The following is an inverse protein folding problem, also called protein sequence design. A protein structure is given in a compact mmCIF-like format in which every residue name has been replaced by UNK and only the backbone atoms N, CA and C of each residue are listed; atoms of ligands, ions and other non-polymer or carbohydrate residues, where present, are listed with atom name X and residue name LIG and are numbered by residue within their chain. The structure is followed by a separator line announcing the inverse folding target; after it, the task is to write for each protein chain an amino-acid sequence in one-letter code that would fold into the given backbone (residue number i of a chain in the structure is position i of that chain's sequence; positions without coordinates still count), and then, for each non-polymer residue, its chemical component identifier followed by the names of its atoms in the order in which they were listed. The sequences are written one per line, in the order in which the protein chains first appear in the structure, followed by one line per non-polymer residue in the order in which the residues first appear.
data_IF_196682497095
#
_entry.id   IF_196682497095
#
_cell.length_a   1.000
_cell.length_b   1.000
_cell.length_c   1.000
_cell.angle_alpha   90.00
_cell.angle_beta   90.00
_cell.angle_gamma   90.00
#
_symmetry.space_group_name_H-M   'P 1'
#
loop_
_entity.id
_entity.type
_entity.pdbx_description
1 polymer ?
#
# COMPACT_ATOMS: atom_id res chain seq x y z
N UNK A 1 56.33 -24.62 38.25
CA UNK A 1 56.29 -23.66 37.41
C UNK A 1 55.69 -24.83 36.57
N UNK A 2 54.49 -24.18 36.29
CA UNK A 2 53.47 -23.98 34.88
C UNK A 2 53.18 -25.93 34.53
N UNK A 3 51.95 -26.04 34.96
CA UNK A 3 51.48 -27.21 33.91
C UNK A 3 50.46 -26.39 33.51
N UNK A 4 50.93 -26.55 31.61
CA UNK A 4 49.58 -26.53 30.59
C UNK A 4 49.03 -27.52 29.88
N UNK A 5 47.49 -27.40 30.79
CA UNK A 5 46.93 -28.25 30.14
C UNK A 5 46.17 -27.95 28.65
N UNK A 6 46.53 -28.55 27.73
CA UNK A 6 45.96 -28.44 26.48
C UNK A 6 44.86 -28.89 26.27
N UNK A 7 43.55 -28.18 26.26
CA UNK A 7 42.01 -28.61 26.03
C UNK A 7 42.08 -28.82 24.32
N UNK A 8 41.75 -30.16 23.78
CA UNK A 8 41.73 -30.35 22.68
C UNK A 8 40.46 -30.36 22.56
N UNK A 9 39.54 -29.47 22.28
CA UNK A 9 37.95 -29.72 21.90
C UNK A 9 38.69 -29.64 20.33
N UNK A 10 38.55 -30.71 19.67
CA UNK A 10 38.07 -31.02 18.41
C UNK A 10 36.50 -31.26 18.21
N UNK A 11 35.87 -30.84 17.49
CA UNK A 11 34.77 -30.95 16.75
C UNK A 11 35.22 -32.15 15.76
N UNK A 12 34.91 -32.88 15.47
CA UNK A 12 35.12 -33.56 14.08
C UNK A 12 34.44 -33.13 12.84
N UNK A 13 35.03 -33.41 11.89
CA UNK A 13 33.94 -33.19 10.47
C UNK A 13 32.58 -33.68 10.79
N UNK A 14 32.50 -34.77 10.90
CA UNK A 14 31.14 -35.45 10.63
C UNK A 14 30.03 -35.01 11.83
N UNK A 15 30.50 -34.52 13.33
CA UNK A 15 29.71 -33.22 13.87
C UNK A 15 29.86 -32.29 13.16
N UNK A 16 30.51 -31.38 12.57
CA UNK A 16 30.18 -30.05 12.08
C UNK A 16 28.92 -30.34 11.08
N UNK A 17 29.68 -31.77 10.15
CA UNK A 17 28.12 -31.84 9.17
C UNK A 17 26.76 -31.96 9.39
N UNK A 18 26.48 -33.16 10.51
CA UNK A 18 25.66 -33.23 11.25
C UNK A 18 24.76 -32.24 11.96
N UNK A 19 25.73 -31.34 12.30
CA UNK A 19 25.24 -29.94 13.26
C UNK A 19 24.60 -29.04 11.65
N UNK A 20 25.55 -29.20 10.35
CA UNK A 20 25.23 -28.16 9.17
C UNK A 20 23.29 -28.23 8.58
N UNK A 21 23.07 -29.48 8.25
CA UNK A 21 21.86 -29.53 8.97
C UNK A 21 20.15 -29.01 9.81
N UNK A 22 20.89 -29.42 11.10
CA UNK A 22 19.99 -28.66 12.24
C UNK A 22 20.25 -26.83 11.89
N UNK A 23 20.98 -26.48 11.56
CA UNK A 23 21.10 -24.74 11.47
C UNK A 23 20.57 -24.00 9.91
N UNK A 24 20.00 -25.21 8.79
CA UNK A 24 18.96 -25.14 7.99
C UNK A 24 17.77 -25.21 8.14
N UNK A 25 17.25 -25.76 9.54
CA UNK A 25 16.10 -25.82 9.94
C UNK A 25 15.67 -24.75 11.11
N UNK A 26 16.81 -24.34 11.43
CA UNK A 26 16.89 -23.16 12.94
C UNK A 26 16.86 -21.94 12.21
N UNK A 27 15.87 -21.15 12.23
CA UNK A 27 15.13 -19.57 11.53
C UNK A 27 16.50 -19.32 13.02
N UNK A 28 17.12 -18.11 12.17
CA UNK A 28 18.40 -17.21 12.57
C UNK A 28 18.18 -16.44 13.86
N UNK A 29 18.76 -17.16 15.02
CA UNK A 29 18.28 -16.16 16.22
C UNK A 29 18.87 -15.27 16.39
N UNK A 30 17.40 -14.33 16.81
CA UNK A 30 17.81 -12.40 16.77
C UNK A 30 19.47 -12.76 17.49
N UNK A 31 20.15 -13.71 19.04
CA UNK A 31 20.71 -13.97 19.77
C UNK A 31 21.86 -13.55 18.97
N UNK A 32 22.31 -14.16 18.00
CA UNK A 32 23.20 -14.44 17.02
C UNK A 32 23.72 -12.98 15.99
N UNK A 33 23.37 -12.38 16.08
CA UNK A 33 23.15 -10.54 15.31
C UNK A 33 24.13 -9.82 16.21
N UNK A 34 25.25 -9.64 15.31
CA UNK A 34 26.66 -9.07 15.93
C UNK A 34 26.52 -7.36 16.53
N UNK A 35 26.08 -7.16 17.79
CA UNK A 35 26.13 -6.01 18.46
C UNK A 35 26.36 -4.77 17.61
N UNK A 36 27.95 -4.62 17.07
CA UNK A 36 28.56 -3.80 16.30
C UNK A 36 28.28 -3.99 14.95
N UNK A 37 27.42 -3.18 14.18
CA UNK A 37 27.33 -2.99 13.07
C UNK A 37 25.65 -2.62 12.03
N UNK A 38 24.90 -2.50 13.21
CA UNK A 38 23.26 -1.87 12.77
C UNK A 38 23.76 -0.54 12.82
N UNK A 39 24.22 -0.59 11.60
CA UNK A 39 23.86 1.14 11.02
C UNK A 39 22.51 1.01 11.47
N UNK A 40 22.06 2.15 12.44
CA UNK A 40 20.59 2.11 12.54
C UNK A 40 20.19 2.72 11.30
N UNK A 41 18.76 2.17 10.27
CA UNK A 41 17.98 2.93 9.71
C UNK A 41 18.22 4.28 9.56
N UNK A 42 19.30 4.56 8.89
CA UNK A 42 18.77 6.32 9.71
C UNK A 42 17.92 7.17 8.77
N UNK A 43 17.11 7.68 9.43
CA UNK A 43 15.75 8.02 9.22
C UNK A 43 14.71 7.30 9.10
N UNK A 44 12.98 8.21 9.77
CA UNK A 44 11.73 7.08 9.56
C UNK A 44 11.77 7.15 7.97
N UNK A 45 10.86 5.75 7.59
CA UNK A 45 10.73 5.61 6.14
C UNK A 45 9.72 6.85 5.59
N UNK A 46 10.05 7.09 4.21
CA UNK A 46 10.12 8.08 3.44
C UNK A 46 8.54 7.80 2.63
N UNK A 47 7.33 8.50 2.86
CA UNK A 47 6.55 8.35 2.37
C UNK A 47 5.52 9.05 1.23
N UNK A 48 4.79 8.88 0.49
CA UNK A 48 4.24 9.55 -0.36
C UNK A 48 2.84 9.37 -0.34
N UNK A 49 2.06 10.79 -1.02
CA UNK A 49 0.88 10.96 -0.64
C UNK A 49 0.45 11.56 -2.01
N UNK A 50 -0.63 10.87 -3.12
CA UNK A 50 -1.14 11.75 -4.14
C UNK A 50 -2.56 11.72 -3.62
N UNK A 51 -3.17 13.65 -3.62
CA UNK A 51 -3.99 14.08 -2.81
C UNK A 51 -4.96 13.88 -4.61
N UNK A 52 -5.95 13.64 -4.73
CA UNK A 52 -6.74 13.56 -6.05
C UNK A 52 -7.81 14.53 -5.77
N UNK A 53 -8.26 15.42 -6.44
CA UNK A 53 -9.32 16.61 -6.53
C UNK A 53 -9.64 16.43 -8.14
N UNK A 54 -11.12 15.64 -8.01
CA UNK A 54 -11.09 15.15 -9.65
C UNK A 54 -12.27 16.16 -9.81
N UNK A 55 -12.86 17.14 -9.79
CA UNK A 55 -13.49 18.33 -10.35
C UNK A 55 -12.65 19.47 -10.46
N UNK A 56 -11.36 19.24 -10.19
CA UNK A 56 -9.86 20.57 -9.68
C UNK A 56 -9.99 21.47 -8.94
N UNK A 57 -10.11 22.59 -8.80
CA UNK A 57 -10.41 23.62 -8.12
C UNK A 57 -10.64 25.03 -8.83
N UNK A 58 -10.70 26.02 -8.30
CA UNK A 58 -10.99 27.21 -8.94
C UNK A 58 -9.67 28.02 -9.23
N UNK A 59 -9.85 28.05 -10.53
CA UNK A 59 -8.47 28.54 -11.10
C UNK A 59 -7.49 29.69 -11.11
N UNK A 60 -8.66 30.76 -10.55
CA UNK A 60 -7.90 32.14 -10.20
C UNK A 60 -7.55 32.27 -8.90
N UNK A 61 -7.97 31.09 -8.05
CA UNK A 61 -8.02 31.10 -6.70
C UNK A 61 -6.53 30.23 -6.27
N UNK A 62 -6.02 29.72 -7.31
CA UNK A 62 -5.54 28.95 -6.91
C UNK A 62 -3.73 28.50 -7.26
N UNK A 63 -3.83 29.29 -8.42
CA UNK A 63 -2.21 29.54 -8.88
C UNK A 63 -1.41 30.28 -8.55
N UNK A 64 -0.56 30.57 -7.72
CA UNK A 64 0.53 31.80 -6.92
C UNK A 64 1.15 32.63 -7.99
N UNK A 65 1.21 33.53 -7.38
CA UNK A 65 1.93 34.72 -8.58
C UNK A 65 3.40 34.67 -8.13
N UNK A 66 4.14 35.12 -9.25
CA UNK A 66 6.04 34.85 -9.34
C UNK A 66 6.23 33.73 -9.95
N UNK A 67 7.38 33.72 -9.42
CA UNK A 67 8.31 32.17 -9.60
C UNK A 67 9.78 32.12 -8.48
N UNK A 68 10.25 30.76 -9.16
CA UNK A 68 11.75 30.76 -8.45
C UNK A 68 11.00 30.09 -6.67
N UNK A 69 11.74 30.69 -5.87
CA UNK A 69 11.99 31.25 -4.63
C UNK A 69 10.74 31.78 -3.94
N UNK A 70 10.63 33.01 -4.24
CA UNK A 70 10.30 34.10 -4.35
C UNK A 70 7.98 34.14 -4.77
N UNK A 71 8.26 32.89 -4.82
CA UNK A 71 6.64 33.45 -5.20
C UNK A 71 5.09 33.90 -4.06
N UNK A 72 4.37 33.82 -4.09
CA UNK A 72 3.21 34.30 -3.32
C UNK A 72 2.14 33.30 -3.50
N UNK A 73 1.87 32.76 -1.96
CA UNK A 73 0.98 31.80 -1.74
C UNK A 73 -0.41 32.30 -2.20
N UNK A 74 -1.35 31.77 -3.61
CA UNK A 74 -2.66 31.70 -3.43
C UNK A 74 -3.74 32.19 -2.35
N UNK A 75 -5.23 32.74 -2.61
CA UNK A 75 -5.84 32.39 -1.59
C UNK A 75 -5.89 30.76 -1.15
N UNK A 76 -6.36 29.97 -1.90
CA UNK A 76 -6.41 28.51 -1.52
C UNK A 76 -5.90 28.25 -0.78
N UNK A 77 -3.82 28.46 -1.42
CA UNK A 77 -3.01 27.67 -0.97
C UNK A 77 -2.30 28.57 0.38
N UNK A 78 -2.94 29.42 0.88
CA UNK A 78 -2.45 30.49 2.20
C UNK A 78 -2.88 28.89 3.17
N UNK A 79 -3.28 28.56 3.82
CA UNK A 79 -2.97 27.46 4.80
C UNK A 79 -2.04 26.76 4.86
N UNK A 80 -0.78 27.03 3.51
CA UNK A 80 0.43 26.43 3.63
C UNK A 80 1.62 27.25 3.91
N UNK A 81 1.19 27.91 4.61
CA UNK A 81 2.50 29.45 4.38
C UNK A 81 3.44 28.74 5.40
N UNK A 82 2.81 27.84 6.74
CA UNK A 82 4.24 27.72 7.68
C UNK A 82 5.03 26.86 6.98
N UNK A 83 4.75 26.22 5.67
CA UNK A 83 5.52 25.23 5.55
C UNK A 83 6.42 25.68 4.09
N UNK A 84 5.46 26.92 3.44
CA UNK A 84 6.40 27.93 2.03
C UNK A 84 7.88 27.36 1.47
N UNK A 85 8.45 27.42 2.59
CA UNK A 85 10.02 26.58 1.79
C UNK A 85 10.07 25.45 1.50
N UNK A 86 9.31 24.65 1.91
CA UNK A 86 9.43 23.02 1.60
C UNK A 86 8.11 22.72 0.24
N UNK A 87 7.23 23.85 -0.28
CA UNK A 87 6.35 23.82 -0.81
C UNK A 87 6.88 24.32 -2.33
N UNK A 88 7.01 23.17 -3.61
CA UNK A 88 6.96 23.49 -4.92
C UNK A 88 5.46 23.56 -5.77
N UNK A 89 5.29 24.29 -6.26
CA UNK A 89 3.72 25.11 -7.15
C UNK A 89 4.57 24.49 -8.93
N UNK A 90 4.04 23.50 -9.19
CA UNK A 90 4.23 23.33 -10.57
C UNK A 90 3.05 24.27 -11.36
N UNK A 91 3.38 25.41 -12.95
CA UNK A 91 2.14 25.61 -13.08
C UNK A 91 2.33 25.29 -14.85
N UNK A 92 1.01 24.94 -15.38
CA UNK A 92 1.50 24.60 -16.99
C UNK A 92 1.44 23.11 -17.59
N UNK A 93 1.96 22.11 -16.70
CA UNK A 93 1.39 20.82 -16.32
C UNK A 93 0.25 20.11 -17.09
N UNK A 94 -0.08 19.37 -18.09
CA UNK A 94 -1.16 18.97 -18.77
C UNK A 94 -0.74 17.58 -19.22
N UNK A 95 -1.62 16.39 -19.00
CA UNK A 95 -2.06 15.17 -19.68
C UNK A 95 -2.38 15.29 -20.67
N UNK A 96 -1.62 15.84 -21.94
CA UNK A 96 -2.17 15.53 -22.99
C UNK A 96 -2.57 14.31 -23.63
N UNK A 97 -2.58 13.09 -23.30
CA UNK A 97 -3.85 12.20 -23.43
C UNK A 97 -4.72 11.88 -23.21
N UNK A 98 -5.33 12.83 -21.68
CA UNK A 98 -6.34 12.72 -21.38
C UNK A 98 -7.22 14.06 -22.21
N UNK A 99 -6.71 14.83 -22.84
CA UNK A 99 -7.50 15.87 -23.80
C UNK A 99 -8.82 15.04 -24.89
N UNK A 100 -8.54 13.43 -24.87
CA UNK A 100 -9.80 12.63 -26.13
C UNK A 100 -10.62 12.06 -24.85
N UNK A 101 -11.46 12.25 -25.53
CA UNK A 101 -12.93 11.23 -24.78
C UNK A 101 -13.72 12.27 -23.85
N UNK A 102 -14.07 11.54 -22.59
CA UNK A 102 -14.82 11.48 -21.30
C UNK A 102 -13.93 12.13 -20.36
N UNK A 103 -14.49 13.53 -20.31
CA UNK A 103 -13.69 14.77 -19.23
C UNK A 103 -14.08 13.78 -17.61
N UNK A 104 -14.74 13.14 -17.34
CA UNK A 104 -14.77 12.12 -16.00
C UNK A 104 -14.05 10.92 -15.86
N UNK A 105 -14.24 10.12 -17.11
CA UNK A 105 -13.72 8.43 -16.76
C UNK A 105 -12.03 9.28 -17.60
N UNK A 106 -11.38 9.21 -18.65
CA UNK A 106 -10.36 9.51 -19.07
C UNK A 106 -9.40 10.75 -17.90
N UNK A 107 -9.82 11.95 -17.08
CA UNK A 107 -9.29 12.06 -16.61
C UNK A 107 -9.02 11.37 -14.85
N UNK A 108 -9.89 10.81 -14.77
CA UNK A 108 -10.05 10.02 -13.01
C UNK A 108 -8.86 8.79 -12.83
N UNK A 109 -9.06 7.96 -14.39
CA UNK A 109 -8.21 6.81 -14.55
C UNK A 109 -6.53 7.07 -14.85
N UNK A 110 -6.63 8.12 -15.66
CA UNK A 110 -5.74 8.54 -16.34
C UNK A 110 -4.48 9.79 -15.61
N UNK A 111 -4.84 9.93 -14.39
CA UNK A 111 -4.08 10.89 -13.37
C UNK A 111 -2.93 10.70 -13.24
N UNK A 112 -2.62 9.36 -12.21
CA UNK A 112 -1.13 9.02 -11.79
C UNK A 112 -0.75 8.19 -12.43
N UNK A 113 -1.24 7.73 -14.40
CA UNK A 113 -0.41 7.03 -14.90
C UNK A 113 0.05 7.97 -16.28
N UNK A 114 -0.36 9.21 -16.39
CA UNK A 114 -0.22 10.04 -17.26
C UNK A 114 -0.46 9.72 -18.85
N UNK A 115 -1.53 9.11 -18.77
CA UNK A 115 -1.60 7.92 -19.78
C UNK A 115 -3.06 8.19 -20.14
N UNK A 116 -3.80 7.11 -21.78
CA UNK A 116 -5.30 7.61 -21.92
C UNK A 116 -5.12 6.07 -21.44
N UNK A 117 -6.99 5.99 -21.55
CA UNK A 117 -7.81 4.72 -20.82
C UNK A 117 -8.02 3.84 -22.24
N UNK A 118 -7.67 2.81 -22.29
CA UNK A 118 -8.92 1.83 -23.30
C UNK A 118 -10.36 2.45 -23.03
N UNK A 119 -11.37 2.90 -24.67
CA UNK A 119 -12.49 2.77 -24.59
C UNK A 119 -12.79 1.43 -24.74
N UNK A 120 -13.19 0.92 -24.00
CA UNK A 120 -14.10 -0.12 -23.16
C UNK A 120 -15.45 -0.03 -21.99
N UNK A 121 -16.35 -1.17 -22.81
CA UNK A 121 -17.65 -1.56 -22.34
C UNK A 121 -17.19 -2.65 -20.10
N UNK A 122 -15.58 -3.36 -20.33
CA UNK A 122 -15.35 -4.06 -19.54
C UNK A 122 -14.42 -4.64 -19.49
N UNK A 123 -14.28 -5.77 -20.93
CA UNK A 123 -13.13 -6.88 -20.78
C UNK A 123 -12.03 -6.21 -20.78
N UNK A 124 -11.98 -5.11 -21.26
CA UNK A 124 -10.42 -4.91 -21.82
C UNK A 124 -10.02 -3.16 -20.85
N UNK A 125 -10.28 -3.49 -19.79
CA UNK A 125 -9.87 -2.16 -19.34
C UNK A 125 -8.50 -2.04 -18.90
N UNK A 126 -7.90 -1.23 -19.58
CA UNK A 126 -6.87 -0.67 -19.46
C UNK A 126 -6.65 0.92 -19.32
N UNK A 127 -5.49 1.53 -18.36
CA UNK A 127 -5.10 3.07 -18.04
C UNK A 127 -4.02 2.83 -18.81
N UNK A 128 -2.99 1.71 -19.68
CA UNK A 128 -2.27 2.09 -20.88
C UNK A 128 -0.93 2.10 -20.38
N UNK A 129 -0.90 2.15 -18.71
CA UNK A 129 0.38 2.17 -17.95
C UNK A 129 0.30 1.96 -16.62
N UNK A 130 1.18 1.89 -15.78
CA UNK A 130 1.18 1.67 -14.37
C UNK A 130 1.60 2.94 -13.55
N UNK A 131 0.58 3.10 -12.79
CA UNK A 131 0.56 4.48 -11.62
C UNK A 131 1.62 4.87 -11.36
N UNK A 132 2.31 5.80 -10.94
CA UNK A 132 3.24 6.77 -10.14
C UNK A 132 3.21 6.19 -8.71
N UNK A 133 2.32 6.47 -8.00
CA UNK A 133 1.88 6.08 -6.67
C UNK A 133 2.74 4.15 -6.70
N UNK A 134 2.47 3.56 -7.53
CA UNK A 134 2.29 2.08 -7.53
C UNK A 134 4.17 1.99 -7.86
N UNK A 135 4.90 2.94 -8.74
CA UNK A 135 6.32 2.82 -8.93
C UNK A 135 6.67 3.15 -7.49
N UNK A 136 6.12 4.23 -6.92
CA UNK A 136 6.85 4.72 -5.76
C UNK A 136 6.36 3.15 -4.97
N UNK A 137 5.60 2.63 -4.50
CA UNK A 137 5.11 1.56 -3.94
C UNK A 137 6.32 0.72 -4.01
N UNK A 138 6.90 0.43 -5.06
CA UNK A 138 7.78 -0.96 -5.38
C UNK A 138 9.21 -0.30 -5.07
N UNK A 139 9.66 0.88 -5.23
CA UNK A 139 10.84 1.28 -4.81
C UNK A 139 11.28 1.52 -3.14
N UNK A 140 10.20 2.29 -2.96
CA UNK A 140 10.43 2.61 -1.11
C UNK A 140 9.44 2.11 0.00
N UNK A 141 8.89 0.97 -0.71
CA UNK A 141 7.53 0.84 0.29
C UNK A 141 7.94 -0.86 1.05
N UNK A 142 9.04 -0.90 0.62
CA UNK A 142 9.59 -2.31 1.48
C UNK A 142 9.82 -2.03 3.33
N UNK A 143 10.38 -0.70 3.49
CA UNK A 143 10.35 -0.59 5.05
C UNK A 143 9.08 -0.05 5.99
N UNK A 144 7.70 -0.33 5.21
CA UNK A 144 6.01 0.19 5.23
C UNK A 144 5.99 -1.29 5.60
N UNK A 145 4.68 -1.53 6.78
CA UNK A 145 3.79 -3.11 6.91
C UNK A 145 2.78 -3.12 5.57
N UNK A 146 2.16 -1.53 5.10
CA UNK A 146 1.61 -1.44 4.15
C UNK A 146 2.40 -1.20 2.85
N UNK A 147 2.67 -1.40 1.68
CA UNK A 147 4.06 -0.80 0.40
C UNK A 147 2.65 0.39 -0.12
N UNK A 148 1.30 0.35 -0.23
CA UNK A 148 1.05 1.44 -0.59
C UNK A 148 -0.85 0.97 0.20
N UNK A 149 -1.68 2.14 -0.02
CA UNK A 149 -2.85 2.29 0.37
C UNK A 149 -3.56 3.25 -0.39
N UNK A 150 -4.56 2.66 -0.45
CA UNK A 150 -5.48 3.60 -1.87
C UNK A 150 -6.68 3.61 -1.13
N UNK A 151 -6.91 5.04 -0.63
CA UNK A 151 -8.09 5.47 0.31
C UNK A 151 -9.14 6.16 -0.72
N UNK A 152 -10.31 5.96 -0.60
CA UNK A 152 -11.82 6.86 -1.61
C UNK A 152 -12.63 7.34 -0.76
N UNK A 153 -13.35 8.38 -0.86
CA UNK A 153 -14.61 8.76 -0.26
C UNK A 153 -15.93 7.52 -1.09
N UNK A 154 -15.88 7.30 -2.16
CA UNK A 154 -17.29 6.92 -2.66
C UNK A 154 -16.87 5.46 -2.70
N UNK A 155 -17.86 4.92 -2.79
CA UNK A 155 -17.92 3.23 -3.01
C UNK A 155 -17.77 3.13 -4.47
N UNK A 156 -16.89 1.42 -4.99
CA UNK A 156 -16.84 1.26 -6.17
C UNK A 156 -17.74 0.93 -7.10
N UNK A 157 -17.98 2.11 -7.94
CA UNK A 157 -19.49 1.97 -9.00
C UNK A 157 -19.44 0.98 -10.36
N UNK A 158 -19.51 0.05 -10.68
CA UNK A 158 -19.78 -1.36 -11.41
C UNK A 158 -20.62 -1.09 -12.85
N UNK A 159 -20.64 -1.92 -14.14
CA UNK A 159 -21.32 -1.23 -15.23
C UNK A 159 -20.84 -0.12 -15.67
N UNK A 160 -21.86 0.25 -16.55
CA UNK A 160 -21.69 0.91 -18.08
C UNK A 160 -22.24 2.07 -17.91
N UNK A 161 -21.51 3.21 -17.95
CA UNK A 161 -22.38 4.28 -17.98
C UNK A 161 -22.65 4.15 -19.88
N UNK A 162 -23.87 4.59 -19.92
CA UNK A 162 -24.62 4.54 -21.57
C UNK A 162 -24.62 5.98 -22.09
N UNK A 163 -24.18 7.00 -21.62
CA UNK A 163 -24.00 8.19 -22.09
C UNK A 163 -22.60 8.06 -22.75
N UNK A 164 -22.00 7.94 -22.30
CA UNK A 164 -20.42 7.44 -23.03
C UNK A 164 -20.06 6.01 -23.44
N UNK A 165 -20.41 5.07 -23.04
CA UNK A 165 -20.49 3.97 -23.59
C UNK A 165 -18.94 3.56 -22.97
N UNK A 166 -19.13 3.41 -21.27
CA UNK A 166 -17.65 3.20 -20.72
C UNK A 166 -17.56 2.80 -19.74
N UNK A 167 -16.78 1.81 -19.15
CA UNK A 167 -17.41 0.96 -17.53
C UNK A 167 -17.28 2.04 -16.91
N UNK A 168 -17.81 2.14 -15.70
CA UNK A 168 -17.83 3.14 -14.56
C UNK A 168 -16.56 2.69 -13.58
N UNK A 169 -15.91 1.77 -13.96
CA UNK A 169 -14.21 0.99 -12.98
C UNK A 169 -13.71 2.04 -13.27
N UNK A 170 -13.58 3.13 -14.59
CA UNK A 170 -12.76 4.19 -14.86
C UNK A 170 -13.01 5.08 -13.53
N UNK A 171 -14.11 5.13 -13.04
CA UNK A 171 -14.37 6.57 -12.53
C UNK A 171 -13.97 6.12 -11.14
N UNK A 172 -14.02 4.87 -10.67
CA UNK A 172 -13.77 4.32 -10.06
C UNK A 172 -12.09 4.28 -9.04
N UNK A 173 -11.36 4.25 -10.13
CA UNK A 173 -10.01 4.21 -9.58
C UNK A 173 -9.24 5.30 -10.23
N UNK A 174 -8.09 5.31 -9.35
CA UNK A 174 -6.78 6.47 -9.44
C UNK A 174 -5.33 5.58 -9.92
N UNK A 175 -5.37 4.55 -9.12
CA UNK A 175 -4.32 3.92 -8.87
C UNK A 175 -4.11 2.63 -9.56
N UNK A 176 -2.88 2.31 -10.21
CA UNK A 176 -2.86 0.99 -11.43
C UNK A 176 -1.51 0.19 -11.16
N UNK A 177 -1.78 -1.29 -10.70
CA UNK A 177 -0.28 -1.53 -10.26
C UNK A 177 0.13 -2.27 -12.07
N UNK A 178 -0.78 -2.24 -12.72
CA UNK A 178 -0.57 -2.75 -14.35
C UNK A 178 -1.49 -2.46 -14.90
N UNK A 179 -1.02 -1.96 -16.39
CA UNK A 179 -1.77 -1.48 -17.04
C UNK A 179 -3.53 -1.56 -17.00
N UNK A 180 -3.61 -2.95 -16.82
CA UNK A 180 -4.99 -3.54 -16.81
C UNK A 180 -5.29 -3.72 -15.55
N UNK A 181 -4.67 -3.39 -14.09
CA UNK A 181 -4.96 -3.87 -13.25
C UNK A 181 -5.18 -2.88 -12.14
N UNK A 182 -6.37 -2.22 -11.92
CA UNK A 182 -7.37 -0.88 -10.91
C UNK A 182 -6.62 -1.36 -9.52
N UNK A 183 -6.39 -0.52 -8.93
CA UNK A 183 -6.58 -1.10 -7.45
C UNK A 183 -7.41 -0.56 -6.57
N UNK A 184 -8.58 -1.54 -5.94
CA UNK A 184 -9.73 -0.55 -5.20
C UNK A 184 -9.15 0.23 -4.06
N UNK A 185 -10.07 1.12 -3.95
CA UNK A 185 -9.90 2.23 -2.85
C UNK A 185 -10.43 1.53 -1.19
N UNK A 186 -9.98 1.62 0.09
CA UNK A 186 -10.89 1.70 0.96
C UNK A 186 -11.17 3.05 1.50
N UNK A 187 -12.30 3.04 1.79
CA UNK A 187 -13.37 3.87 2.28
C UNK A 187 -13.92 3.96 3.79
N UNK A 188 -13.90 2.75 4.18
CA UNK A 188 -14.05 2.65 5.94
C UNK A 188 -12.71 2.95 6.47
N UNK A 189 -13.27 4.12 7.27
CA UNK A 189 -11.75 4.95 8.01
C UNK A 189 -11.51 4.23 9.18
N UNK A 190 -12.10 3.25 9.13
CA UNK A 190 -11.88 2.47 11.05
C UNK A 190 -11.06 1.14 10.25
N UNK A 191 -11.21 0.58 9.14
CA UNK A 191 -10.82 -0.19 8.02
C UNK A 191 -9.13 0.38 8.13
N UNK A 192 -9.18 1.07 7.38
CA UNK A 192 -8.11 1.68 6.90
C UNK A 192 -7.04 2.02 8.72
N UNK A 193 -7.31 2.30 9.16
CA UNK A 193 -6.85 2.46 10.67
C UNK A 193 -6.37 1.34 11.10
N UNK A 194 -7.11 0.55 10.94
CA UNK A 194 -7.16 -0.82 11.60
C UNK A 194 -5.86 -1.61 11.11
N UNK A 195 -6.13 -1.23 9.35
CA UNK A 195 -4.87 -2.06 8.44
C UNK A 195 -3.31 -1.36 8.92
N UNK A 196 -3.76 0.04 9.00
CA UNK A 196 -2.12 0.93 9.46
C UNK A 196 -2.12 0.59 10.64
N UNK A 197 -2.16 0.80 11.35
CA UNK A 197 -1.87 0.89 13.30
C UNK A 197 -2.17 -0.55 14.35
N UNK A 198 -3.13 -1.47 13.72
CA UNK A 198 -3.40 -2.18 14.88
C UNK A 198 -2.34 -3.23 14.60
N UNK A 199 -1.67 -3.34 15.75
CA UNK A 199 -1.22 -4.42 16.13
C UNK A 199 -1.94 -5.79 16.14
N UNK A 200 -1.17 -6.55 15.69
CA UNK A 200 -1.77 -7.91 15.63
C UNK A 200 -0.99 -7.96 17.01
N UNK A 201 -2.49 -8.32 18.12
CA UNK A 201 -2.16 -8.78 19.84
C UNK A 201 -1.44 -10.07 19.86
N UNK A 202 -0.81 -9.61 20.59
CA UNK A 202 0.61 -10.40 21.28
C UNK A 202 0.21 -12.47 21.95
N UNK A 203 -0.88 -12.32 20.95
CA UNK A 203 -1.34 -13.88 20.86
C UNK A 203 -0.36 -14.74 19.61
N UNK A 204 0.66 -14.23 18.52
CA UNK A 204 1.44 -14.85 18.31
C UNK A 204 0.90 -16.28 16.84
N UNK A 205 -0.74 -15.90 16.99
CA UNK A 205 -1.30 -16.68 16.09
C UNK A 205 -1.64 -15.34 14.30
N UNK A 206 -0.13 -15.45 14.23
CA UNK A 206 0.10 -15.18 12.80
C UNK A 206 -0.90 -16.19 12.29
N UNK A 207 -1.90 -15.83 11.52
CA UNK A 207 -2.96 -16.73 10.71
C UNK A 207 -2.55 -17.56 9.60
N UNK A 208 -1.88 -18.91 10.43
CA UNK A 208 -1.40 -19.95 9.62
C UNK A 208 -2.48 -20.55 8.60
N UNK A 209 -3.62 -20.59 9.22
CA UNK A 209 -5.12 -20.82 8.63
C UNK A 209 -5.16 -19.78 7.02
N UNK A 210 -4.78 -18.08 7.19
CA UNK A 210 -4.80 -17.91 5.99
C UNK A 210 -4.05 -18.39 4.85
N UNK A 211 -2.71 -18.50 5.27
CA UNK A 211 -2.05 -18.95 3.70
C UNK A 211 -2.08 -20.26 3.44
N UNK A 212 -2.91 -21.45 4.57
CA UNK A 212 -3.06 -22.56 4.06
C UNK A 212 -4.31 -22.53 3.39
N UNK A 213 -5.49 -21.53 3.33
CA UNK A 213 -6.71 -21.31 2.55
C UNK A 213 -5.65 -20.65 1.04
N UNK A 214 -5.08 -20.01 1.20
CA UNK A 214 -4.70 -19.20 -0.11
C UNK A 214 -3.53 -20.18 -0.78
N UNK A 215 -3.16 -21.03 -0.59
CA UNK A 215 -2.21 -22.37 -1.28
C UNK A 215 -3.26 -23.44 -1.87
N UNK A 216 -4.29 -23.23 -1.18
CA UNK A 216 -5.74 -24.11 -2.12
C UNK A 216 -5.85 -23.85 -3.02
N UNK A 217 -6.31 -22.55 -2.58
CA UNK A 217 -6.80 -21.34 -3.94
C UNK A 217 -6.02 -21.06 -4.90
N UNK A 218 -4.78 -20.94 -4.67
CA UNK A 218 -3.72 -21.40 -5.82
C UNK A 218 -3.94 -22.42 -6.49
N UNK A 219 -3.88 -23.80 -5.96
CA UNK A 219 -3.56 -24.89 -6.57
C UNK A 219 -4.89 -24.95 -7.45
N UNK A 220 -5.70 -25.14 -6.71
CA UNK A 220 -7.37 -24.76 -7.10
C UNK A 220 -7.37 -23.87 -8.77
N UNK A 221 -7.39 -23.01 -8.65
CA UNK A 221 -7.04 -22.02 -9.67
C UNK A 221 -6.01 -22.24 -10.85
N UNK A 222 -5.10 -22.77 -10.43
CA UNK A 222 -3.50 -23.29 -11.43
C UNK A 222 -4.45 -24.65 -12.29
N UNK A 223 -5.06 -25.45 -11.42
CA UNK A 223 -5.79 -26.32 -12.21
C UNK A 223 -6.99 -25.73 -13.12
N UNK A 224 -7.54 -24.83 -12.98
CA UNK A 224 -8.81 -24.30 -13.38
C UNK A 224 -8.20 -23.82 -14.76
N UNK A 225 -6.88 -23.16 -14.55
CA UNK A 225 -6.06 -22.25 -15.92
C UNK A 225 -5.89 -23.36 -16.54
N UNK A 226 -5.51 -24.51 -16.54
CA UNK A 226 -5.37 -25.57 -17.47
C UNK A 226 -6.54 -25.86 -18.41
N UNK A 227 -8.10 -25.77 -18.00
CA UNK A 227 -8.85 -26.38 -18.66
C UNK A 227 -9.74 -24.52 -19.31
N UNK A 228 -9.56 -23.55 -18.57
CA UNK A 228 -9.74 -22.45 -19.26
C UNK A 228 -9.51 -21.60 -20.62
N UNK A 229 -10.27 -21.20 -21.45
CA UNK A 229 -9.69 -20.41 -22.55
C UNK A 229 -9.03 -19.41 -22.14
N UNK A 230 -8.16 -18.60 -23.45
CA UNK A 230 -7.40 -17.80 -23.63
C UNK A 230 -8.15 -16.33 -22.76
N UNK A 231 -9.00 -15.54 -22.88
CA UNK A 231 -9.58 -15.10 -22.09
C UNK A 231 -10.07 -15.11 -20.80
N UNK A 232 -10.52 -15.82 -20.28
CA UNK A 232 -10.82 -16.01 -18.95
C UNK A 232 -9.27 -16.68 -18.15
N UNK A 233 -8.33 -16.92 -18.73
CA UNK A 233 -7.02 -17.20 -18.26
C UNK A 233 -6.49 -15.64 -17.52
N UNK A 234 -6.46 -14.78 -18.85
CA UNK A 234 -6.19 -13.70 -18.48
C UNK A 234 -7.00 -12.96 -16.98
N UNK A 235 -8.47 -13.04 -17.32
CA UNK A 235 -8.85 -12.65 -15.94
C UNK A 235 -8.90 -13.46 -14.79
N UNK A 236 -8.20 -14.89 -14.39
CA UNK A 236 -7.55 -15.46 -13.53
C UNK A 236 -6.54 -15.08 -12.84
N UNK A 237 -5.82 -15.11 -13.85
CA UNK A 237 -4.07 -14.03 -13.81
C UNK A 237 -4.32 -12.65 -13.43
N UNK A 238 -5.07 -11.64 -13.59
CA UNK A 238 -5.41 -10.80 -13.05
C UNK A 238 -5.85 -10.72 -11.59
N UNK A 239 -7.29 -11.87 -10.83
CA UNK A 239 -7.61 -12.37 -9.95
C UNK A 239 -6.43 -12.68 -9.13
N UNK A 240 -5.40 -13.60 -9.25
CA UNK A 240 -4.16 -13.94 -8.56
C UNK A 240 -3.37 -13.61 -8.22
N UNK A 241 -2.98 -12.55 -9.41
CA UNK A 241 -1.91 -11.23 -8.74
C UNK A 241 -3.09 -10.13 -7.72
N UNK A 242 -3.81 -10.20 -7.75
CA UNK A 242 -4.64 -9.02 -6.69
C UNK A 242 -4.31 -10.62 -5.50
N UNK A 243 -4.72 -11.93 -5.35
CA UNK A 243 -4.52 -12.65 -4.42
C UNK A 243 -3.42 -12.56 -3.86
N UNK A 244 -2.20 -12.58 -4.49
CA UNK A 244 -0.13 -12.54 -4.06
C UNK A 244 -0.17 -11.04 -3.54
N UNK A 245 -1.16 -9.96 -3.62
CA UNK A 245 -0.82 -8.88 -3.20
C UNK A 245 -0.91 -9.31 -1.44
N UNK A 246 -2.37 -10.02 -1.61
CA UNK A 246 -2.67 -10.20 -0.06
C UNK A 246 -1.71 -10.97 0.25
N UNK A 247 -1.48 -11.84 -0.18
CA UNK A 247 -0.52 -12.85 0.76
C UNK A 247 0.99 -11.77 0.91
N UNK A 248 1.01 -11.26 0.37
CA UNK A 248 2.97 -10.40 0.41
C UNK A 248 2.62 -9.24 1.24
N UNK A 249 1.21 -8.96 1.47
CA UNK A 249 1.01 -8.24 2.32
C UNK A 249 0.55 -8.94 4.50
N UNK A 250 0.47 -10.17 3.75
CA UNK A 250 0.51 -10.79 5.16
C UNK A 250 1.93 -11.19 5.30
N UNK A 251 2.67 -11.41 4.66
CA UNK A 251 4.59 -11.85 4.59
C UNK A 251 5.17 -10.91 5.64
N UNK A 252 4.65 -9.67 4.73
CA UNK A 252 5.28 -8.20 5.74
C UNK A 252 5.05 -7.76 6.67
N UNK A 253 3.57 -8.34 7.07
CA UNK A 253 3.07 -8.19 8.46
C UNK A 253 3.76 -9.07 9.30
N UNK A 254 4.07 -10.38 8.77
CA UNK A 254 4.81 -11.54 9.23
C UNK A 254 6.34 -11.03 9.79
N UNK A 255 7.24 -10.07 9.00
CA UNK A 255 8.28 -10.16 9.01
C UNK A 255 8.42 -8.46 10.04
N UNK A 256 7.45 -7.99 9.87
CA UNK A 256 7.83 -7.14 11.12
C UNK A 256 6.86 -7.33 12.53
N UNK A 257 6.50 -7.78 12.63
CA UNK A 257 6.38 -8.48 14.21
C UNK A 257 7.95 -8.71 15.03
N UNK A 258 8.69 -9.62 13.48
CA UNK A 258 9.92 -10.20 14.02
C UNK A 258 11.03 -8.63 14.54
N UNK A 259 10.41 -7.49 14.48
CA UNK A 259 11.24 -5.87 14.17
C UNK A 259 11.04 -5.37 15.32
N UNK A 260 9.77 -5.76 16.17
CA UNK A 260 9.42 -4.21 17.30
C UNK A 260 9.41 -2.96 16.58
N UNK A 261 8.41 -2.49 16.53
CA UNK A 261 7.74 -1.14 15.93
C UNK A 261 7.67 0.01 17.22
N UNK A 262 8.71 0.64 16.84
CA UNK A 262 9.26 1.85 18.07
C UNK A 262 7.97 2.94 17.54
N UNK A 263 7.11 2.74 17.92
CA UNK A 263 6.41 4.12 17.96
C UNK A 263 6.71 4.89 19.62
N UNK A 264 7.00 6.43 19.07
CA UNK A 264 7.06 7.42 19.99
C UNK A 264 5.85 7.89 20.91
N UNK A 265 6.00 8.08 22.11
CA UNK A 265 4.99 8.16 23.10
C UNK A 265 4.13 9.93 22.33
N UNK A 266 4.73 10.76 21.61
CA UNK A 266 4.02 11.33 20.99
C UNK A 266 2.85 10.61 19.53
N UNK A 267 3.44 10.01 19.06
CA UNK A 267 2.75 9.27 17.89
C UNK A 267 1.57 8.67 18.42
N UNK A 268 2.30 8.01 19.73
CA UNK A 268 0.94 6.94 20.24
C UNK A 268 -0.08 7.56 20.81
N UNK A 269 -0.12 9.34 21.49
CA UNK A 269 -1.24 9.69 21.81
C UNK A 269 -1.76 10.35 20.35
N UNK A 270 -1.33 10.14 19.27
CA UNK A 270 -2.09 11.32 18.27
C UNK A 270 -2.83 9.91 17.63
N UNK A 271 -2.20 9.08 17.31
CA UNK A 271 -3.12 7.53 17.26
C UNK A 271 -4.26 7.48 18.03
N UNK A 272 -4.07 7.50 19.13
CA UNK A 272 -5.22 7.40 20.19
C UNK A 272 -6.50 8.23 19.83
N UNK A 273 -6.20 10.04 19.60
CA UNK A 273 -7.09 10.96 19.08
C UNK A 273 -7.63 10.71 17.56
N UNK A 274 -7.11 10.14 17.22
CA UNK A 274 -7.21 9.97 15.43
C UNK A 274 -8.03 8.50 15.59
N UNK A 275 -8.04 7.84 16.34
CA UNK A 275 -9.02 6.47 16.50
C UNK A 275 -10.37 6.90 17.59
N UNK A 276 -10.38 8.11 18.28
CA UNK A 276 -11.80 8.42 18.82
C UNK A 276 -12.28 8.84 17.98
N UNK A 277 -11.81 9.90 17.10
CA UNK A 277 -12.42 10.25 15.97
C UNK A 277 -13.16 9.79 15.00
N UNK A 278 -12.28 8.44 14.56
CA UNK A 278 -12.82 7.87 13.50
C UNK A 278 -13.94 7.00 14.61
N UNK A 279 -13.98 7.12 15.23
CA UNK A 279 -15.50 5.90 16.27
C UNK A 279 -16.30 6.70 16.13
N UNK A 280 -16.20 8.33 16.31
CA UNK A 280 -17.37 9.08 16.35
C UNK A 280 -18.32 9.22 15.11
N UNK A 281 -17.43 9.51 13.89
CA UNK A 281 -17.51 9.57 12.65
C UNK A 281 -18.66 8.42 12.21
N UNK A 282 -17.72 7.44 12.64
CA UNK A 282 -18.33 6.35 12.46
C UNK A 282 -19.99 5.56 13.07
N UNK A 283 -20.46 6.55 13.99
CA UNK A 283 -21.64 6.17 14.82
C UNK A 283 -21.41 5.61 16.16
N UNK A 284 -20.38 5.43 16.88
CA UNK A 284 -19.91 5.01 17.94
C UNK A 284 -20.14 5.49 19.33
N UNK A 285 -21.79 5.97 19.43
CA UNK A 285 -22.32 6.49 20.32
C UNK A 285 -23.63 6.06 20.46
N UNK A 286 -23.88 4.55 20.78
CA UNK A 286 -25.25 4.49 20.78
C UNK A 286 -24.63 4.01 22.68
N UNK A 287 -24.39 4.55 23.62
CA UNK A 287 -25.44 4.65 24.28
C UNK A 287 -26.60 4.04 24.43
N UNK A 288 -27.46 3.31 24.34
CA UNK A 288 -28.65 2.29 25.03
C UNK A 288 -28.85 2.90 26.39
N UNK A 289 -29.55 3.57 26.89
CA UNK A 289 -29.90 3.68 28.00
C UNK A 289 -31.48 3.28 28.04
N UNK A 290 -31.84 1.66 28.43
CA UNK A 290 -33.18 1.13 28.94
C UNK A 290 -33.68 0.58 28.46
N UNK A 291 -32.95 -0.65 29.59
CA UNK A 291 -34.07 -1.39 29.98
C UNK A 291 -35.48 -0.77 30.33
N UNK A 292 -36.51 -1.02 30.23
CA UNK A 292 -37.72 -0.84 30.88
C UNK A 292 -39.06 -0.91 29.29
#
# INVERSE_FOLDING_TARGET
MANIHTHRWQISRRQTLRGFGATLALPFLEAMRPLYGQKASSGDPVRMACLFMPNGVRPDKWTPSGSGKNFELSPILSPLEAVKEHLTVISGLTNKPSHKGDGHYFKTAGWLTCSTIASTTGSDVSANGISIDQIAAEAIGRNTKLPSMELGTEPITSGIDRNVNLTRLYGSHISWKKPDVPLPCEINPQSAFDRLFRNTDKSGKSKSEDRSVIDIVLDDANSLKKTLGTEDKHKLEQYLESVREVERRIENEAKQIGAGQNISAAAAKQLNDLNRRIGTAMGGDKTDPGSV
#
